data_IF_322781781275
#
_entry.id   IF_322781781275
#
_cell.length_a   1.000
_cell.length_b   1.000
_cell.length_c   1.000
_cell.angle_alpha   90.00
_cell.angle_beta   90.00
_cell.angle_gamma   90.00
#
_symmetry.space_group_name_H-M   'P 1'
#
loop_
_entity.id
_entity.type
_entity.pdbx_description
1 polymer ?
#
# COMPACT_ATOMS: atom_id res chain seq x y z
N UNK A 1 2.77 -29.53 37.60
CA UNK A 1 4.40 -29.71 38.05
C UNK A 1 5.02 -30.34 36.92
N UNK A 2 5.65 -29.54 36.26
CA UNK A 2 6.46 -30.09 34.67
C UNK A 2 7.98 -29.79 34.92
N UNK A 3 8.34 -29.98 36.03
CA UNK A 3 9.69 -29.63 36.17
C UNK A 3 10.79 -30.99 36.23
N UNK A 4 10.22 -31.69 35.14
CA UNK A 4 11.80 -32.77 35.52
C UNK A 4 12.30 -33.32 34.38
N UNK A 5 12.43 -32.81 33.15
CA UNK A 5 13.74 -32.69 32.64
C UNK A 5 13.89 -31.42 31.88
N UNK A 6 15.00 -31.11 31.82
CA UNK A 6 15.68 -29.47 31.39
C UNK A 6 16.07 -30.03 30.18
N UNK A 7 15.05 -30.40 29.26
CA UNK A 7 15.57 -30.39 27.92
C UNK A 7 15.60 -29.00 27.53
N UNK A 8 15.82 -28.51 26.91
CA UNK A 8 15.92 -27.04 26.30
C UNK A 8 14.91 -27.18 25.31
N UNK A 9 13.39 -27.16 25.42
CA UNK A 9 12.58 -27.26 25.29
C UNK A 9 12.19 -26.59 24.26
N UNK A 10 12.77 -25.22 23.49
CA UNK A 10 12.89 -24.35 22.45
C UNK A 10 14.06 -23.69 21.78
N UNK A 11 15.04 -24.29 21.54
CA UNK A 11 15.34 -23.58 20.90
C UNK A 11 14.86 -22.62 19.60
N UNK A 12 14.26 -21.30 19.81
CA UNK A 12 14.18 -20.18 19.70
C UNK A 12 14.47 -19.88 17.92
N UNK A 13 13.98 -20.97 17.15
CA UNK A 13 14.62 -20.95 15.68
C UNK A 13 15.12 -19.88 14.81
N UNK A 14 13.86 -18.82 14.78
CA UNK A 14 13.92 -17.68 14.49
C UNK A 14 13.19 -16.39 15.41
N UNK A 15 13.94 -15.43 14.87
CA UNK A 15 13.59 -14.17 15.39
C UNK A 15 12.21 -13.51 14.66
N UNK A 16 11.04 -12.86 15.16
CA UNK A 16 10.29 -12.50 14.43
C UNK A 16 10.02 -10.99 14.56
N UNK A 17 9.89 -10.06 13.41
CA UNK A 17 10.32 -8.78 13.35
C UNK A 17 8.59 -8.31 13.23
N UNK A 18 8.35 -7.88 13.59
CA UNK A 18 6.63 -7.00 12.87
C UNK A 18 6.69 -5.80 12.21
N UNK A 19 6.37 -6.05 11.28
CA UNK A 19 6.44 -4.80 9.76
C UNK A 19 5.18 -4.20 10.48
N UNK A 20 5.04 -2.75 10.00
CA UNK A 20 4.17 -1.93 10.04
C UNK A 20 3.46 -1.74 8.71
N UNK A 21 2.40 -1.52 9.13
CA UNK A 21 1.30 -2.30 7.65
C UNK A 21 0.23 -1.08 7.73
N UNK A 22 0.44 0.15 7.47
CA UNK A 22 -1.01 1.47 7.47
C UNK A 22 -1.32 2.03 6.64
N UNK A 23 -2.20 2.63 6.08
CA UNK A 23 -2.38 3.97 5.00
C UNK A 23 -1.61 5.26 5.29
N UNK A 24 -1.80 5.70 4.60
CA UNK A 24 -1.41 7.28 4.91
C UNK A 24 -1.77 7.78 5.95
N UNK A 25 -1.42 8.58 7.19
CA UNK A 25 -2.13 9.34 8.31
C UNK A 25 -2.89 8.23 9.26
N UNK A 26 -3.19 7.04 8.94
CA UNK A 26 -3.12 5.67 9.94
C UNK A 26 -2.71 4.99 10.33
N UNK A 27 -1.66 5.50 10.69
CA UNK A 27 -0.41 5.02 11.79
C UNK A 27 -0.92 4.59 13.03
N UNK A 28 -0.86 3.37 13.80
CA UNK A 28 -1.30 3.00 14.63
C UNK A 28 -0.54 3.46 15.87
N UNK A 29 -1.10 4.32 17.02
CA UNK A 29 -0.31 5.12 18.18
C UNK A 29 -0.89 4.27 19.33
N UNK A 30 0.35 4.62 20.43
CA UNK A 30 -0.19 3.78 21.66
C UNK A 30 -0.11 5.00 22.31
N UNK A 31 -1.00 5.47 23.37
CA UNK A 31 -1.39 6.43 24.44
C UNK A 31 -1.65 6.16 25.80
N UNK A 32 -1.48 6.59 26.73
CA UNK A 32 -1.70 6.64 28.02
C UNK A 32 -2.78 7.98 27.93
N UNK A 33 -4.08 7.47 28.98
CA UNK A 33 -5.27 8.69 28.94
C UNK A 33 -4.66 10.09 29.31
N UNK A 34 -5.28 11.20 28.39
CA UNK A 34 -4.77 12.85 28.98
C UNK A 34 -3.27 13.08 27.96
N UNK A 35 -2.52 11.82 27.38
CA UNK A 35 -1.23 12.63 26.62
C UNK A 35 -1.70 12.42 25.42
N UNK A 36 -3.18 12.24 24.68
CA UNK A 36 -3.37 12.10 23.30
C UNK A 36 -2.59 12.91 22.41
N UNK A 37 -2.96 14.02 22.61
CA UNK A 37 -1.95 15.48 22.06
C UNK A 37 -0.33 14.90 22.18
N UNK A 38 0.05 14.85 22.63
CA UNK A 38 1.89 14.24 22.55
C UNK A 38 1.81 13.61 21.92
N UNK A 39 1.14 12.51 22.13
CA UNK A 39 1.00 11.11 21.28
C UNK A 39 0.99 11.30 19.64
N UNK A 40 -0.02 12.03 19.17
CA UNK A 40 -0.34 12.47 18.13
C UNK A 40 1.18 13.18 17.40
N UNK A 41 1.88 13.82 18.05
CA UNK A 41 2.72 15.00 18.02
C UNK A 41 3.79 14.03 17.65
N UNK A 42 4.07 13.26 18.87
CA UNK A 42 5.37 12.11 18.53
C UNK A 42 5.04 11.52 17.54
N UNK A 43 3.85 10.67 17.01
CA UNK A 43 3.40 9.51 15.74
C UNK A 43 3.81 10.57 14.78
N UNK A 44 3.80 11.82 14.41
CA UNK A 44 3.89 12.27 13.26
C UNK A 44 5.57 12.78 12.96
N UNK A 45 6.37 12.50 13.86
CA UNK A 45 7.85 12.53 14.03
C UNK A 45 8.22 11.54 14.07
N UNK A 46 7.57 10.27 13.91
CA UNK A 46 8.41 8.70 14.17
C UNK A 46 8.27 8.37 13.05
N UNK A 47 9.06 7.82 12.21
CA UNK A 47 9.07 6.81 11.29
C UNK A 47 8.39 5.35 11.78
N UNK A 48 7.46 5.17 11.24
CA UNK A 48 7.26 3.84 10.96
C UNK A 48 8.43 2.67 10.08
N UNK A 49 8.29 1.58 10.41
CA UNK A 49 9.64 0.10 9.85
C UNK A 49 8.53 0.66 8.31
N UNK A 50 7.88 0.50 7.84
CA UNK A 50 7.06 0.92 6.76
C UNK A 50 7.62 2.27 5.74
N UNK A 51 7.68 3.55 6.14
CA UNK A 51 8.01 4.76 6.20
C UNK A 51 9.86 4.81 5.97
N UNK A 52 10.09 4.04 7.05
CA UNK A 52 11.49 3.64 7.04
C UNK A 52 12.25 3.04 5.93
N UNK A 53 11.46 2.14 5.58
CA UNK A 53 11.42 1.13 4.52
C UNK A 53 11.53 1.83 2.92
N UNK A 54 10.36 2.69 2.78
CA UNK A 54 10.73 3.67 1.53
C UNK A 54 12.02 4.51 1.45
N UNK A 55 12.49 4.81 2.92
CA UNK A 55 13.78 5.84 2.76
C UNK A 55 14.87 5.00 2.53
N UNK A 56 14.92 3.91 2.63
CA UNK A 56 15.52 2.50 2.53
C UNK A 56 16.01 2.52 1.31
N UNK A 57 15.22 2.08 0.60
CA UNK A 57 15.22 2.17 -0.91
C UNK A 57 15.30 3.48 -1.31
N UNK A 58 15.30 4.69 -1.01
CA UNK A 58 15.68 5.74 -1.95
C UNK A 58 17.21 6.20 -2.09
N UNK A 59 18.08 5.37 -0.62
CA UNK A 59 18.81 5.75 -0.48
C UNK A 59 20.07 4.64 -0.94
N UNK A 60 20.00 3.46 -0.98
CA UNK A 60 20.44 1.80 -0.76
C UNK A 60 19.85 0.80 -2.31
N UNK A 61 20.21 1.52 -2.96
CA UNK A 61 19.83 0.65 -4.26
C UNK A 61 19.96 -1.16 -3.65
N UNK A 62 20.99 -1.78 -3.35
CA UNK A 62 20.70 -2.94 -2.79
C UNK A 62 19.49 -3.26 -2.28
N UNK A 63 18.69 -2.52 -1.43
CA UNK A 63 17.37 -2.99 -1.17
C UNK A 63 16.22 -2.88 -2.03
N UNK A 64 16.24 -2.53 -3.26
CA UNK A 64 15.71 -2.50 -4.68
C UNK A 64 15.22 -4.13 -4.84
N UNK A 65 15.73 -4.90 -4.82
CA UNK A 65 15.63 -6.84 -4.72
C UNK A 65 15.07 -7.13 -3.72
N UNK A 66 14.56 -6.77 -2.63
CA UNK A 66 14.84 -7.16 -1.22
C UNK A 66 12.87 -6.72 -0.86
N UNK A 67 11.76 -7.69 -1.12
CA UNK A 67 10.58 -7.40 -0.73
C UNK A 67 10.34 -6.80 1.03
N UNK A 68 9.78 -6.33 1.19
CA UNK A 68 8.81 -5.74 2.13
C UNK A 68 9.19 -6.35 3.82
N UNK A 69 8.47 -7.60 3.65
CA UNK A 69 8.53 -9.58 4.24
C UNK A 69 10.25 -9.98 4.98
N UNK A 70 11.28 -9.40 3.50
CA UNK A 70 11.81 -9.89 3.76
C UNK A 70 12.93 -8.92 4.76
N UNK A 71 13.32 -7.43 4.07
CA UNK A 71 13.92 -6.55 4.81
C UNK A 71 14.59 -7.40 6.14
N UNK A 72 13.75 -7.67 7.34
CA UNK A 72 14.16 -8.03 8.44
C UNK A 72 15.80 -8.84 8.66
N UNK A 73 15.46 -9.75 7.74
CA UNK A 73 16.95 -10.64 6.94
C UNK A 73 18.22 -9.83 6.76
N UNK A 74 17.92 -9.19 6.13
CA UNK A 74 18.95 -8.70 5.65
C UNK A 74 19.22 -6.89 6.42
N UNK A 75 18.55 -6.33 6.95
CA UNK A 75 18.71 -5.32 7.92
C UNK A 75 18.02 -4.97 9.00
N UNK A 76 18.66 -4.54 10.25
CA UNK A 76 18.27 -4.30 11.17
C UNK A 76 17.16 -2.76 11.54
N UNK A 77 16.66 -3.06 12.09
CA UNK A 77 15.64 -1.67 12.69
C UNK A 77 16.15 -1.17 13.64
N UNK A 78 16.58 0.11 13.57
CA UNK A 78 17.04 0.71 15.04
C UNK A 78 16.15 1.77 15.34
N UNK A 79 16.00 1.30 16.61
CA UNK A 79 14.44 1.98 17.29
C UNK A 79 14.82 3.81 17.61
N UNK A 80 15.92 3.94 18.12
CA UNK A 80 16.47 4.95 17.78
C UNK A 80 16.60 6.10 17.20
N UNK A 81 17.09 5.81 15.88
CA UNK A 81 17.46 6.51 14.35
C UNK A 81 15.96 6.23 13.65
N UNK A 82 15.42 5.43 13.99
CA UNK A 82 14.11 4.79 13.55
C UNK A 82 14.35 4.76 11.57
N UNK A 83 15.48 4.16 11.06
CA UNK A 83 16.15 3.93 10.31
C UNK A 83 16.36 2.28 10.13
N UNK A 84 16.44 2.01 8.57
CA UNK A 84 17.19 0.64 8.37
C UNK A 84 18.45 0.42 8.57
N UNK A 85 19.25 -0.24 8.87
CA UNK A 85 20.78 -0.61 9.33
C UNK A 85 21.17 -2.18 8.41
N UNK A 86 22.44 -1.72 7.59
CA UNK A 86 22.39 -3.04 7.35
C UNK A 86 23.14 -3.94 8.00
N UNK A 87 22.70 -5.59 8.11
CA UNK A 87 23.28 -6.23 9.18
C UNK A 87 23.89 -6.90 8.77
N UNK A 88 24.73 -7.29 9.93
CA UNK A 88 26.11 -7.97 9.87
C UNK A 88 26.44 -9.40 10.00
N UNK A 89 25.40 -9.80 11.03
CA UNK A 89 25.00 -11.05 10.67
C UNK A 89 23.80 -11.94 11.62
N UNK A 90 23.66 -13.06 11.31
CA UNK A 90 22.36 -13.76 12.23
C UNK A 90 21.24 -13.51 11.40
N UNK A 91 21.08 -12.94 10.24
CA UNK A 91 19.92 -12.80 9.29
C UNK A 91 19.05 -14.03 8.60
N UNK A 92 19.66 -15.11 8.62
CA UNK A 92 18.84 -17.02 8.52
C UNK A 92 17.75 -16.91 9.16
N UNK A 93 17.80 -16.64 10.34
CA UNK A 93 17.04 -16.74 11.20
C UNK A 93 15.89 -15.50 12.12
N UNK A 94 15.85 -14.88 11.04
CA UNK A 94 14.99 -13.70 11.10
C UNK A 94 13.67 -13.22 10.09
N UNK A 95 12.83 -13.22 10.70
CA UNK A 95 11.28 -13.31 10.07
C UNK A 95 10.38 -12.11 9.79
N UNK A 96 10.19 -11.39 8.93
CA UNK A 96 9.75 -10.05 9.05
C UNK A 96 8.24 -10.24 8.82
N UNK A 97 7.37 -9.94 9.80
CA UNK A 97 5.73 -10.47 10.04
C UNK A 97 5.18 -9.28 9.63
N UNK A 98 4.70 -9.16 8.76
CA UNK A 98 3.16 -8.47 8.15
C UNK A 98 1.68 -8.81 9.35
N UNK A 99 1.25 -7.85 9.94
CA UNK A 99 0.27 -8.08 10.78
C UNK A 99 -1.03 -8.81 10.04
N UNK A 100 -2.24 -9.56 10.08
CA UNK A 100 -3.09 -9.86 9.78
C UNK A 100 -4.04 -8.50 9.56
N UNK A 101 -4.44 -8.58 8.63
CA UNK A 101 -5.49 -7.78 8.17
C UNK A 101 -7.03 -7.69 8.08
N UNK A 102 -7.91 -7.33 8.62
CA UNK A 102 -9.31 -7.78 8.14
C UNK A 102 -9.89 -7.41 7.10
N UNK A 103 -10.14 -8.29 6.66
CA UNK A 103 -11.00 -7.81 4.68
C UNK A 103 -11.88 -6.74 4.92
N UNK A 104 -12.43 -6.36 5.58
CA UNK A 104 -13.64 -5.39 6.37
C UNK A 104 -12.54 -3.54 6.20
N UNK A 105 -11.54 -4.28 6.35
CA UNK A 105 -10.38 -3.02 6.10
C UNK A 105 -9.71 -2.93 4.48
N UNK A 106 -10.48 -2.76 3.80
CA UNK A 106 -10.36 -3.56 2.36
C UNK A 106 -8.99 -2.76 1.50
N UNK A 107 -8.78 -1.42 1.65
CA UNK A 107 -7.58 -0.73 1.62
C UNK A 107 -5.97 -1.22 2.26
N UNK A 108 -6.14 -1.23 3.34
CA UNK A 108 -4.77 -1.79 3.68
C UNK A 108 -4.33 -3.42 3.65
N UNK A 109 -5.64 -3.78 3.56
CA UNK A 109 -5.36 -5.56 3.66
C UNK A 109 -4.72 -5.41 1.91
N UNK A 110 -5.15 -5.14 1.17
CA UNK A 110 -4.59 -4.95 -0.49
C UNK A 110 -3.56 -4.68 -0.30
N UNK A 111 -3.23 -3.30 0.41
CA UNK A 111 -1.88 -2.77 0.86
C UNK A 111 -0.59 -3.66 1.23
N UNK A 112 -1.28 -4.30 2.93
CA UNK A 112 -0.52 -5.55 2.71
C UNK A 112 -0.06 -6.86 1.92
N UNK A 113 -1.34 -7.27 0.75
CA UNK A 113 -0.90 -8.12 -0.47
C UNK A 113 0.04 -7.78 -1.09
N UNK A 114 0.20 -6.17 -1.52
CA UNK A 114 0.88 -5.59 -2.31
C UNK A 114 2.72 -5.77 -1.83
N UNK A 115 2.57 -5.21 -0.27
CA UNK A 115 3.73 -5.54 0.34
C UNK A 115 4.50 -6.88 0.45
N UNK A 116 4.02 -7.82 0.08
CA UNK A 116 4.49 -9.48 0.46
C UNK A 116 4.91 -9.49 -1.19
N UNK A 117 4.62 -9.00 -1.91
CA UNK A 117 5.10 -8.86 -3.40
C UNK A 117 6.04 -7.80 -4.14
N UNK A 118 5.72 -6.69 -4.04
CA UNK A 118 6.33 -5.78 -4.47
C UNK A 118 8.22 -5.26 -3.71
N UNK A 119 8.98 -5.71 -4.17
CA UNK A 119 10.16 -5.07 -4.04
C UNK A 119 10.50 -3.77 -4.34
N UNK A 120 11.22 -2.91 -3.55
CA UNK A 120 12.15 -1.69 -4.23
C UNK A 120 11.11 -0.19 -4.48
N UNK A 121 9.70 -0.77 -3.57
CA UNK A 121 8.96 0.59 -3.77
C UNK A 121 9.21 2.31 -2.59
N UNK A 122 9.62 3.27 -2.98
CA UNK A 122 10.06 4.28 -2.75
C UNK A 122 9.15 4.97 -1.92
N UNK A 123 7.82 4.85 -2.44
CA UNK A 123 6.74 5.78 -1.95
C UNK A 123 5.61 4.82 -1.79
N UNK A 124 4.55 5.16 -1.58
CA UNK A 124 3.00 4.74 -1.57
C UNK A 124 2.61 4.57 -2.86
N UNK A 125 2.87 6.24 -3.71
CA UNK A 125 2.54 5.64 -4.77
C UNK A 125 3.39 5.23 -6.04
N UNK A 126 4.00 4.84 -5.59
CA UNK A 126 5.67 3.95 -5.88
C UNK A 126 4.53 1.93 -5.90
N UNK A 127 4.18 1.97 -5.04
CA UNK A 127 3.20 0.82 -4.54
C UNK A 127 2.19 0.53 -5.49
N UNK A 128 1.17 1.88 -5.88
CA UNK A 128 0.12 2.55 -6.54
C UNK A 128 0.56 2.01 -8.26
N UNK A 129 1.57 2.23 -8.77
CA UNK A 129 2.05 1.94 -9.65
C UNK A 129 2.50 0.42 -9.83
N UNK A 130 1.62 0.26 -11.28
CA UNK A 130 2.12 -0.91 -11.59
C UNK A 130 1.76 -0.77 -13.31
N UNK A 131 3.04 -1.94 -14.16
CA UNK A 131 2.90 -1.55 -15.25
C UNK A 131 3.15 -0.09 -15.92
N UNK A 132 3.96 0.38 -15.15
CA UNK A 132 3.72 2.30 -15.58
C UNK A 132 2.64 3.05 -15.22
N UNK A 133 1.61 2.60 -14.67
CA UNK A 133 0.30 3.20 -14.41
C UNK A 133 -0.27 3.35 -13.36
N UNK A 134 -0.20 4.88 -12.79
CA UNK A 134 -0.52 4.90 -11.34
C UNK A 134 -1.88 4.43 -10.90
N UNK A 135 -2.23 3.53 -10.24
CA UNK A 135 -3.98 3.07 -10.13
C UNK A 135 -4.58 4.23 -8.75
N UNK A 136 -5.88 4.52 -8.79
CA UNK A 136 -6.38 5.24 -7.36
C UNK A 136 -6.35 4.43 -6.12
N UNK A 137 -6.60 2.83 -6.35
CA UNK A 137 -7.05 2.12 -4.74
C UNK A 137 -5.96 1.38 -4.99
N UNK A 138 -5.90 0.66 -3.51
CA UNK A 138 -4.60 -0.29 -3.86
C UNK A 138 -5.50 -1.84 -4.14
N UNK A 139 -6.78 -1.72 -4.30
CA UNK A 139 -7.44 -2.89 -4.40
C UNK A 139 -6.89 -2.87 -6.35
N UNK A 140 -7.37 -1.88 -6.79
CA UNK A 140 -7.27 -1.81 -8.14
C UNK A 140 -5.94 -1.96 -8.62
N UNK A 141 -4.51 -1.61 -7.90
CA UNK A 141 -3.30 -2.33 -8.40
C UNK A 141 -3.13 -3.31 -8.16
N UNK A 142 -3.89 -4.21 -6.87
CA UNK A 142 -3.90 -5.70 -7.10
C UNK A 142 -4.37 -6.46 -8.30
N UNK A 143 -5.21 -5.85 -9.01
CA UNK A 143 -5.83 -6.26 -9.86
C UNK A 143 -5.27 -6.75 -11.05
N UNK A 144 -4.46 -5.03 -11.54
CA UNK A 144 -3.50 -5.16 -12.50
C UNK A 144 -2.16 -5.52 -11.88
N UNK A 145 -1.84 -6.16 -11.09
CA UNK A 145 -0.57 -6.74 -10.53
C UNK A 145 -1.11 -8.14 -10.63
N UNK A 146 -2.23 -8.73 -11.00
CA UNK A 146 -2.25 -9.95 -10.96
C UNK A 146 -2.98 -10.68 -9.98
N UNK A 147 -2.92 -9.93 -9.38
CA UNK A 147 -2.93 -10.55 -7.56
C UNK A 147 -4.50 -11.21 -7.27
N UNK A 148 -5.62 -10.58 -7.85
CA UNK A 148 -6.70 -11.09 -7.57
C UNK A 148 -7.29 -11.92 -9.05
N UNK A 149 -7.54 -13.12 -8.79
CA UNK A 149 -8.41 -13.53 -9.48
C UNK A 149 -9.81 -13.42 -9.64
N UNK A 150 -10.63 -13.09 -10.87
CA UNK A 150 -11.78 -12.91 -10.88
C UNK A 150 -12.37 -11.33 -11.71
N UNK A 151 -11.51 -11.42 -12.78
CA UNK A 151 -11.87 -10.11 -13.96
C UNK A 151 -11.18 -10.54 -15.29
N UNK A 152 -12.19 -11.46 -15.75
CA UNK A 152 -11.66 -11.38 -17.54
C UNK A 152 -11.54 -10.76 -17.93
N UNK A 153 -9.86 -10.49 -18.10
CA UNK A 153 -9.13 -9.55 -19.30
C UNK A 153 -10.08 -8.29 -19.77
N UNK A 154 -9.91 -7.33 -18.91
CA UNK A 154 -9.85 -5.83 -19.59
C UNK A 154 -8.70 -6.31 -20.73
N UNK A 155 -9.22 -6.29 -21.91
CA UNK A 155 -8.78 -6.61 -23.15
C UNK A 155 -9.27 -5.36 -23.40
N UNK A 156 -8.43 -4.24 -23.68
CA UNK A 156 -7.86 -3.21 -24.20
C UNK A 156 -6.39 -3.13 -24.14
N UNK A 157 -5.75 -3.80 -25.65
CA UNK A 157 -4.36 -3.61 -25.68
C UNK A 157 -4.45 -2.44 -26.05
N UNK A 158 -2.84 -2.16 -25.09
CA UNK A 158 -2.09 -1.20 -25.36
C UNK A 158 -1.82 -0.52 -27.05
N UNK A 159 -2.43 -0.26 -27.66
CA UNK A 159 -2.51 0.57 -28.73
C UNK A 159 -4.14 1.71 -29.13
N UNK A 160 -3.45 2.70 -28.67
CA UNK A 160 -4.27 4.16 -29.10
C UNK A 160 -3.22 5.15 -28.70
N UNK A 161 -2.32 5.37 -28.29
CA UNK A 161 -2.09 6.82 -28.17
C UNK A 161 -0.73 7.70 -29.65
N UNK A 162 -1.66 7.80 -30.46
CA UNK A 162 -1.07 8.82 -31.58
C UNK A 162 -2.45 8.74 -32.77
N UNK A 163 -2.74 10.23 -33.22
CA UNK A 163 -3.44 10.35 -34.02
C UNK A 163 -4.63 10.47 -32.87
N UNK A 164 -5.88 11.48 -33.12
CA UNK A 164 -6.58 12.22 -33.77
C UNK A 164 -6.24 13.28 -32.48
N UNK A 165 -5.49 14.38 -33.17
CA UNK A 165 -5.11 15.69 -32.36
C UNK A 165 -4.83 16.65 -33.83
N UNK A 166 -5.43 16.39 -34.94
CA UNK A 166 -5.29 17.05 -36.80
C UNK A 166 -6.15 16.87 -37.40
N UNK A 167 -7.51 16.74 -37.55
CA UNK A 167 -8.00 17.12 -38.58
C UNK A 167 -9.16 18.33 -38.45
N UNK A 168 -8.54 19.40 -39.43
CA UNK A 168 -9.31 20.61 -39.55
C UNK A 168 -10.89 20.54 -40.00
N UNK A 169 -11.44 21.95 -39.64
CA UNK A 169 -12.52 21.71 -40.00
C UNK A 169 -12.97 22.51 -41.19
N UNK A 170 -13.81 21.47 -42.06
CA UNK A 170 -13.83 22.11 -43.22
C UNK A 170 -15.00 21.42 -44.10
N UNK A 171 -16.19 21.95 -44.23
CA UNK A 171 -17.29 21.16 -45.22
C UNK A 171 -18.32 20.71 -44.90
N UNK A 172 -19.37 21.28 -44.19
CA UNK A 172 -21.04 21.30 -44.77
C UNK A 172 -21.38 20.36 -45.91
N UNK A 173 -22.47 19.97 -45.14
CA UNK A 173 -23.35 18.93 -45.92
C UNK A 173 -24.32 18.70 -45.14
N UNK A 174 -25.63 19.44 -45.69
CA UNK A 174 -26.92 19.42 -45.23
C UNK A 174 -27.88 18.35 -44.66
N UNK A 175 -28.64 18.12 -43.69
CA UNK A 175 -30.22 17.40 -43.94
C UNK A 175 -30.42 17.97 -42.78
N UNK A 176 -31.20 18.64 -42.82
CA UNK A 176 -32.76 19.12 -42.04
C UNK A 176 -33.67 17.65 -41.45
N UNK A 177 -34.38 17.51 -40.56
CA UNK A 177 -35.55 18.14 -39.72
C UNK A 177 -35.89 17.75 -38.72
N UNK A 178 -35.75 17.92 -37.58
CA UNK A 178 -36.85 17.74 -36.50
C UNK A 178 -36.54 18.26 -34.99
N UNK A 179 -37.40 19.10 -35.29
CA UNK A 179 -37.78 19.94 -33.20
C UNK A 179 -38.57 18.94 -32.12
N UNK A 180 -38.14 19.60 -31.40
CA UNK A 180 -39.07 19.00 -29.65
C UNK A 180 -38.11 17.95 -28.98
N UNK A 181 -38.37 18.44 -27.08
CA UNK A 181 -38.88 19.43 -26.35
C UNK A 181 -38.38 19.23 -25.34
N UNK A 182 -37.68 19.95 -24.81
CA UNK A 182 -37.94 20.35 -23.46
C UNK A 182 -37.10 19.32 -21.74
N UNK A 183 -36.53 20.35 -21.15
CA UNK A 183 -36.49 20.65 -19.93
C UNK A 183 -36.29 18.93 -19.08
N UNK A 184 -35.11 18.62 -18.26
CA UNK A 184 -34.97 19.62 -16.72
C UNK A 184 -33.69 19.63 -16.34
N UNK A 185 -33.33 20.34 -15.21
CA UNK A 185 -32.13 20.99 -15.19
C UNK A 185 -32.60 20.20 -13.31
N UNK A 186 -31.47 19.21 -12.69
CA UNK A 186 -31.46 19.16 -11.31
C UNK A 186 -29.97 18.50 -10.96
N UNK A 187 -29.23 18.42 -10.20
CA UNK A 187 -28.36 18.36 -9.12
C UNK A 187 -29.16 18.98 -7.72
N UNK A 188 -29.10 17.93 -6.53
CA UNK A 188 -28.00 18.02 -6.09
C UNK A 188 -27.46 16.77 -5.07
N UNK A 189 -26.33 16.58 -4.34
CA UNK A 189 -25.99 16.12 -2.88
C UNK A 189 -26.01 14.89 -2.34
N UNK A 190 -25.04 14.71 -1.60
CA UNK A 190 -24.77 14.03 -0.77
C UNK A 190 -25.57 12.90 0.55
N UNK A 191 -25.34 11.81 0.53
CA UNK A 191 -26.16 11.04 1.63
C UNK A 191 -24.93 10.69 2.63
N UNK A 192 -24.93 11.28 3.78
CA UNK A 192 -24.55 10.62 4.87
C UNK A 192 -25.17 9.74 5.91
N UNK A 193 -24.53 8.60 5.77
CA UNK A 193 -25.33 7.76 7.11
C UNK A 193 -24.26 7.56 7.95
N UNK A 194 -24.56 8.05 9.48
CA UNK A 194 -24.28 7.46 10.77
C UNK A 194 -25.57 6.35 10.90
N UNK A 195 -24.94 5.17 11.20
CA UNK A 195 -25.50 4.62 12.65
C UNK A 195 -25.30 4.27 13.82
N UNK A 196 -25.59 4.49 14.88
CA UNK A 196 -24.93 4.18 16.48
C UNK A 196 -26.34 3.41 16.51
N UNK A 197 -26.20 2.12 17.49
CA UNK A 197 -26.74 1.28 18.10
C UNK A 197 -26.05 0.33 18.44
#
# INVERSE_FOLDING_TARGET
>A
MWRLNEFNLSHKSHTVVRLAVHLPQQQPIVYQDGQEAQAIERAALRKTTLTSWFELNKNDPSAHNISYSDIPQYYVFDKSTTNWKKRQRGGQNVIGRLPVVSILDSERYYLRMLLLRKSGAISVDDILTVNGLRCITFQQACQEYGLLRGHLRSMFPFSARKMWWDIPMSDCGNRTYGQSDTLHQRFPTFLVLRTTC
#
